data_IF_664930552521
#
_entry.id   IF_664930552521
#
_cell.length_a   1.000
_cell.length_b   1.000
_cell.length_c   1.000
_cell.angle_alpha   90.00
_cell.angle_beta   90.00
_cell.angle_gamma   90.00
#
_symmetry.space_group_name_H-M   'P 1'
#
loop_
_entity.id
_entity.type
_entity.pdbx_description
1 polymer ?
#
# COMPACT_ATOMS: atom_id res chain seq x y z
N UNK A 1 -38.41 -53.04 1.87
CA UNK A 1 -37.84 -52.38 2.90
C UNK A 1 -36.73 -50.70 1.71
N UNK A 2 -37.78 -50.92 0.32
CA UNK A 2 -36.58 -50.41 -1.16
C UNK A 2 -36.67 -48.94 -1.16
N UNK A 3 -37.51 -48.20 -0.38
CA UNK A 3 -37.67 -46.93 -0.58
C UNK A 3 -36.70 -46.24 0.20
N UNK A 4 -35.70 -46.14 1.19
CA UNK A 4 -35.17 -45.70 1.45
C UNK A 4 -33.81 -45.32 1.03
N UNK A 5 -33.27 -46.91 0.65
CA UNK A 5 -31.53 -46.69 -0.49
C UNK A 5 -31.87 -45.89 -1.69
N UNK A 6 -33.11 -45.92 -2.37
CA UNK A 6 -33.11 -44.78 -3.74
C UNK A 6 -32.90 -43.60 -3.21
N UNK A 7 -33.47 -43.11 -2.25
CA UNK A 7 -33.07 -41.55 -1.96
C UNK A 7 -32.14 -40.86 -1.51
N UNK A 8 -31.08 -42.30 -1.18
CA UNK A 8 -29.62 -41.90 -0.47
C UNK A 8 -28.75 -42.27 -1.86
N UNK A 9 -29.00 -42.95 -2.72
CA UNK A 9 -28.36 -42.85 -3.91
C UNK A 9 -28.97 -41.64 -4.82
N UNK A 10 -29.82 -41.14 -4.52
CA UNK A 10 -30.30 -40.28 -5.72
C UNK A 10 -29.58 -38.69 -4.60
N UNK A 11 -29.50 -38.37 -4.06
CA UNK A 11 -28.76 -37.65 -3.00
C UNK A 11 -27.07 -37.28 -3.05
N UNK A 12 -26.61 -39.26 -2.78
CA UNK A 12 -25.34 -39.07 -3.46
C UNK A 12 -24.53 -38.55 -4.73
N UNK A 13 -25.51 -39.54 -5.97
CA UNK A 13 -25.29 -38.68 -7.39
C UNK A 13 -25.53 -37.23 -7.21
N UNK A 14 -26.43 -36.46 -6.72
CA UNK A 14 -26.51 -35.11 -6.70
C UNK A 14 -25.32 -34.26 -6.03
N UNK A 15 -24.89 -34.90 -4.91
CA UNK A 15 -23.45 -34.68 -4.08
C UNK A 15 -22.73 -34.52 -5.14
N UNK A 16 -21.75 -35.74 -6.08
CA UNK A 16 -21.45 -36.01 -6.76
C UNK A 16 -21.36 -35.44 -7.69
N UNK A 17 -22.54 -34.80 -8.45
CA UNK A 17 -22.66 -34.20 -10.00
C UNK A 17 -21.51 -32.66 -9.13
N UNK A 18 -22.86 -31.88 -8.22
CA UNK A 18 -22.46 -31.13 -7.63
C UNK A 18 -20.75 -30.70 -6.78
N UNK A 19 -19.84 -31.74 -6.80
CA UNK A 19 -18.72 -31.73 -6.32
C UNK A 19 -18.00 -31.61 -7.91
N UNK A 20 -18.64 -32.17 -8.93
CA UNK A 20 -17.79 -32.19 -9.88
C UNK A 20 -17.95 -30.71 -10.75
N UNK A 21 -19.33 -29.88 -10.79
CA UNK A 21 -19.23 -28.65 -11.35
C UNK A 21 -18.54 -28.01 -9.93
N UNK A 22 -18.21 -27.95 -9.08
CA UNK A 22 -17.35 -27.06 -8.15
C UNK A 22 -15.76 -27.49 -8.63
N UNK A 23 -15.20 -28.15 -8.06
CA UNK A 23 -13.94 -28.67 -8.64
C UNK A 23 -13.12 -28.48 -10.78
N UNK A 24 -14.81 -28.69 -11.47
CA UNK A 24 -14.39 -27.90 -12.61
C UNK A 24 -13.93 -26.29 -12.55
N UNK A 25 -15.29 -25.97 -11.40
CA UNK A 25 -14.98 -24.46 -11.29
C UNK A 25 -13.55 -24.05 -11.25
N UNK A 26 -13.74 -24.56 -9.97
CA UNK A 26 -11.85 -24.27 -9.17
C UNK A 26 -10.81 -24.53 -10.03
N UNK A 27 -10.69 -25.51 -11.25
CA UNK A 27 -9.26 -25.91 -11.68
C UNK A 27 -9.49 -24.70 -12.85
N UNK A 28 -10.65 -24.68 -13.57
CA UNK A 28 -10.63 -23.20 -14.60
C UNK A 28 -9.92 -22.54 -13.73
N UNK A 29 -11.26 -21.91 -12.81
CA UNK A 29 -10.21 -20.49 -12.33
C UNK A 29 -9.02 -20.45 -12.06
N UNK A 30 -8.31 -21.91 -11.12
CA UNK A 30 -6.83 -21.79 -10.78
C UNK A 30 -6.30 -21.89 -11.94
N UNK A 31 -6.23 -22.38 -13.54
CA UNK A 31 -5.84 -22.05 -14.24
C UNK A 31 -5.68 -20.48 -15.21
N UNK A 32 -7.15 -19.96 -14.92
CA UNK A 32 -6.99 -18.81 -15.35
C UNK A 32 -6.60 -17.87 -14.28
N UNK A 33 -5.89 -18.41 -13.13
CA UNK A 33 -5.01 -17.35 -11.91
C UNK A 33 -4.30 -17.06 -12.42
N UNK A 34 -3.17 -18.51 -12.74
CA UNK A 34 -2.12 -18.81 -13.14
C UNK A 34 -1.33 -18.20 -14.19
N UNK A 35 -2.54 -18.06 -15.30
CA UNK A 35 -2.08 -17.51 -16.35
C UNK A 35 -2.19 -16.13 -16.69
N UNK A 36 -2.97 -15.26 -15.89
CA UNK A 36 -3.36 -13.96 -15.69
C UNK A 36 -1.93 -13.51 -14.31
N UNK A 37 -1.32 -14.43 -13.43
CA UNK A 37 -0.21 -14.42 -12.59
C UNK A 37 0.68 -13.91 -13.38
N UNK A 38 0.93 -14.76 -15.03
CA UNK A 38 2.37 -14.84 -15.75
C UNK A 38 1.91 -13.16 -16.32
N UNK A 39 1.24 -13.01 -16.49
CA UNK A 39 0.49 -12.27 -17.76
C UNK A 39 0.52 -10.67 -16.90
N UNK A 40 -0.33 -10.42 -16.12
CA UNK A 40 -0.06 -9.39 -14.84
C UNK A 40 0.89 -9.67 -13.92
N UNK A 41 2.31 -9.72 -14.93
CA UNK A 41 3.02 -9.78 -13.41
C UNK A 41 2.69 -8.26 -12.36
N UNK A 42 2.11 -8.65 -11.38
CA UNK A 42 2.18 -7.68 -10.40
C UNK A 42 3.47 -7.22 -10.25
N UNK A 43 3.56 -6.33 -11.18
CA UNK A 43 5.19 -5.27 -10.39
C UNK A 43 4.35 -4.83 -9.41
N UNK A 44 5.09 -5.01 -8.01
CA UNK A 44 4.68 -4.22 -6.63
C UNK A 44 4.45 -2.41 -7.04
N UNK A 45 3.21 -1.71 -7.09
CA UNK A 45 3.33 -0.42 -7.91
C UNK A 45 4.79 0.12 -7.61
N UNK A 46 5.46 0.17 -8.50
CA UNK A 46 7.18 0.94 -7.81
C UNK A 46 6.41 2.45 -7.28
N UNK A 47 7.80 2.58 -6.34
CA UNK A 47 7.28 3.90 -5.33
C UNK A 47 6.80 4.83 -6.63
N UNK A 48 5.61 5.75 -6.31
CA UNK A 48 5.38 6.52 -7.38
C UNK A 48 6.34 7.32 -8.21
N UNK A 49 6.30 8.10 -9.01
CA UNK A 49 7.55 8.70 -9.59
C UNK A 49 7.58 9.87 -8.92
N UNK A 50 9.17 9.96 -8.70
CA UNK A 50 9.22 11.86 -7.92
C UNK A 50 8.00 12.56 -8.76
N UNK A 51 7.31 13.69 -7.37
CA UNK A 51 6.38 14.52 -7.60
C UNK A 51 6.54 15.15 -9.14
N UNK A 52 8.05 15.65 -9.03
CA UNK A 52 8.11 16.33 -10.26
C UNK A 52 8.40 16.10 -11.52
N UNK A 53 7.72 14.69 -11.79
CA UNK A 53 7.50 14.18 -13.14
C UNK A 53 6.22 13.81 -13.47
N UNK A 54 5.63 14.11 -12.43
CA UNK A 54 3.92 14.15 -12.67
C UNK A 54 3.52 15.38 -13.19
N UNK A 55 4.15 16.54 -12.87
CA UNK A 55 3.88 17.95 -13.66
C UNK A 55 4.55 18.22 -14.85
N UNK A 56 5.15 17.51 -15.26
CA UNK A 56 5.57 17.29 -16.89
C UNK A 56 4.53 16.48 -17.54
N UNK A 57 3.66 17.21 -18.40
CA UNK A 57 2.88 16.10 -19.40
C UNK A 57 3.50 15.53 -20.51
N UNK A 58 4.09 13.96 -19.97
CA UNK A 58 5.05 13.03 -20.62
C UNK A 58 3.86 12.13 -21.41
N UNK A 59 4.18 12.25 -22.68
CA UNK A 59 3.74 11.32 -23.33
C UNK A 59 4.21 9.23 -22.85
N UNK A 60 3.35 8.49 -23.07
CA UNK A 60 3.29 7.61 -23.00
C UNK A 60 4.56 6.95 -23.16
N UNK A 61 5.52 7.06 -24.32
CA UNK A 61 6.88 6.51 -24.81
C UNK A 61 7.87 7.26 -23.66
N UNK A 62 7.40 8.24 -22.86
CA UNK A 62 8.18 9.06 -22.13
C UNK A 62 8.44 8.42 -20.68
N UNK A 63 7.28 8.30 -20.18
CA UNK A 63 6.76 7.39 -18.99
C UNK A 63 7.17 6.24 -18.83
N UNK A 64 7.13 5.24 -20.09
CA UNK A 64 8.37 4.12 -20.31
C UNK A 64 9.50 3.84 -19.74
N UNK A 65 9.69 4.87 -20.47
CA UNK A 65 11.44 4.92 -20.47
C UNK A 65 11.77 5.63 -18.93
N UNK A 66 11.08 6.61 -18.55
CA UNK A 66 11.31 7.27 -17.12
C UNK A 66 10.69 6.20 -16.23
N UNK A 67 10.43 4.93 -16.32
CA UNK A 67 10.07 3.98 -15.61
C UNK A 67 11.44 3.51 -15.69
N UNK A 68 11.77 3.06 -16.38
CA UNK A 68 12.92 2.47 -16.80
C UNK A 68 14.54 2.78 -16.14
N UNK A 69 14.50 4.10 -15.91
CA UNK A 69 15.29 4.69 -15.41
C UNK A 69 15.19 4.80 -13.86
N UNK A 70 14.19 5.15 -13.47
CA UNK A 70 13.99 4.65 -12.08
C UNK A 70 14.55 3.15 -11.85
N UNK A 71 13.73 2.17 -12.51
CA UNK A 71 13.87 0.61 -11.96
C UNK A 71 15.56 0.23 -12.11
N UNK A 72 15.93 0.81 -12.60
CA UNK A 72 17.49 0.95 -12.87
C UNK A 72 18.86 1.41 -11.80
N UNK A 73 17.91 2.49 -11.13
CA UNK A 73 18.94 3.14 -9.79
C UNK A 73 17.82 2.88 -8.43
N UNK A 74 16.51 2.25 -8.59
CA UNK A 74 15.54 1.85 -7.03
C UNK A 74 16.72 0.98 -6.25
N UNK A 75 17.56 -0.08 -7.10
CA UNK A 75 17.78 -0.64 -6.15
C UNK A 75 19.18 0.14 -5.34
N UNK A 76 20.52 0.76 -5.67
CA UNK A 76 20.83 1.57 -5.46
C UNK A 76 20.34 2.42 -4.64
N UNK A 77 19.48 3.01 -4.66
CA UNK A 77 18.99 4.12 -3.54
C UNK A 77 18.63 3.21 -2.36
N UNK A 78 17.63 2.15 -2.69
CA UNK A 78 17.45 1.55 -1.45
C UNK A 78 18.77 0.95 -0.79
N UNK A 79 19.75 0.47 -1.42
CA UNK A 79 20.88 0.05 -0.86
C UNK A 79 21.57 1.18 -0.14
N UNK A 80 21.17 2.53 -0.36
CA UNK A 80 22.14 3.66 0.14
C UNK A 80 21.19 3.93 1.36
N UNK A 81 19.98 4.16 1.31
CA UNK A 81 19.27 4.17 2.56
C UNK A 81 19.32 3.32 3.38
N UNK A 82 19.49 1.63 3.19
CA UNK A 82 19.26 1.18 4.31
C UNK A 82 21.16 1.30 5.14
N UNK A 83 22.16 1.69 4.04
CA UNK A 83 22.93 2.07 4.67
C UNK A 83 23.21 2.91 6.12
N UNK A 84 22.25 4.45 5.49
CA UNK A 84 22.39 5.73 6.43
C UNK A 84 21.75 5.55 7.40
N UNK A 85 20.51 4.20 7.15
CA UNK A 85 19.35 4.24 7.77
C UNK A 85 19.99 4.39 9.62
N UNK A 86 20.44 3.40 10.00
CA UNK A 86 20.87 3.67 11.57
C UNK A 86 21.80 4.38 11.83
N UNK A 87 22.56 5.76 11.18
CA UNK A 87 23.27 6.67 11.57
C UNK A 87 21.99 7.83 11.84
N UNK A 88 21.28 7.70 11.09
CA UNK A 88 19.57 8.92 10.62
C UNK A 88 19.10 8.30 11.57
N UNK A 89 19.02 7.26 12.46
CA UNK A 89 17.84 6.56 13.69
C UNK A 89 19.31 7.18 14.35
N UNK A 90 19.99 7.25 14.23
CA UNK A 90 20.66 7.64 15.84
C UNK A 90 20.57 8.99 16.14
N UNK A 91 20.68 10.04 15.23
CA UNK A 91 20.81 11.49 14.75
C UNK A 91 18.77 11.84 15.37
N UNK A 92 18.10 11.16 15.04
CA UNK A 92 17.15 11.39 15.56
C UNK A 92 16.72 10.73 16.82
N UNK A 93 16.85 10.25 17.54
CA UNK A 93 17.09 9.41 18.81
C UNK A 93 17.81 10.84 19.85
N UNK A 94 18.99 11.18 19.04
CA UNK A 94 19.87 12.13 19.89
C UNK A 94 18.76 13.57 20.22
N UNK A 95 18.07 13.82 18.94
CA UNK A 95 17.16 14.94 18.72
C UNK A 95 15.85 14.67 19.91
N UNK A 96 15.16 13.80 19.59
CA UNK A 96 14.32 13.37 20.54
C UNK A 96 14.69 13.54 22.20
N UNK A 97 16.03 13.09 22.36
CA UNK A 97 16.13 13.20 23.95
C UNK A 97 16.74 14.63 24.20
N UNK A 98 16.79 15.59 23.00
CA UNK A 98 17.01 16.91 23.91
C UNK A 98 15.41 17.28 23.75
N UNK A 99 15.02 16.86 22.80
CA UNK A 99 13.38 17.55 23.00
C UNK A 99 12.65 16.90 24.24
N UNK A 100 12.73 16.14 24.45
CA UNK A 100 12.34 15.37 25.88
C UNK A 100 12.52 16.44 26.89
N UNK A 101 13.66 17.10 27.41
CA UNK A 101 14.83 17.32 28.00
C UNK A 101 14.44 18.91 28.35
N UNK A 102 12.95 19.45 27.74
CA UNK A 102 12.74 20.88 27.40
C UNK A 102 11.38 20.61 27.75
N UNK A 103 10.54 19.73 27.46
CA UNK A 103 8.86 19.22 27.95
C UNK A 103 8.82 19.37 29.28
N UNK A 104 7.48 19.88 29.29
CA UNK A 104 6.95 19.46 31.09
C UNK A 104 6.31 17.72 31.01
N UNK A 105 6.28 17.32 32.39
CA UNK A 105 5.81 15.93 32.59
C UNK A 105 4.46 15.66 31.83
N UNK A 106 3.43 16.24 31.38
CA UNK A 106 2.20 15.88 30.87
C UNK A 106 2.66 16.29 29.28
N UNK A 107 3.38 17.00 29.08
CA UNK A 107 3.81 16.92 27.38
C UNK A 107 4.81 15.92 27.11
N UNK A 108 5.78 15.16 28.28
CA UNK A 108 6.31 14.18 27.45
C UNK A 108 5.91 12.67 27.28
N UNK A 109 4.49 12.59 28.49
CA UNK A 109 3.96 11.34 27.99
C UNK A 109 3.09 11.18 27.00
N UNK A 110 2.55 12.36 26.26
CA UNK A 110 1.95 12.30 24.66
C UNK A 110 2.86 12.40 24.10
N UNK A 111 4.14 12.50 24.18
CA UNK A 111 4.97 12.76 23.47
C UNK A 111 5.69 10.93 22.96
N UNK A 112 5.96 10.25 24.61
CA UNK A 112 6.42 8.97 24.78
C UNK A 112 5.46 7.87 23.76
N UNK A 113 3.74 8.36 23.60
CA UNK A 113 2.67 7.59 23.28
C UNK A 113 2.67 7.75 21.73
N UNK A 114 3.08 8.81 21.27
CA UNK A 114 2.99 9.02 19.84
C UNK A 114 4.46 8.21 19.09
N UNK A 115 5.53 8.46 19.85
CA UNK A 115 6.36 7.09 19.24
C UNK A 115 6.78 5.53 19.31
N UNK A 116 5.36 5.47 20.12
CA UNK A 116 5.35 3.87 20.44
C UNK A 116 4.46 3.61 19.85
N UNK A 117 3.45 4.32 18.70
CA UNK A 117 2.64 3.65 18.13
C UNK A 117 3.02 3.70 16.64
N UNK A 118 3.82 3.83 15.99
CA UNK A 118 4.35 4.03 14.62
C UNK A 118 5.92 3.22 14.25
N UNK A 119 5.31 1.55 14.15
CA UNK A 119 6.24 1.46 14.01
C UNK A 119 7.24 1.64 12.66
N UNK A 120 7.98 2.61 12.97
CA UNK A 120 8.86 3.26 11.59
C UNK A 120 8.30 2.27 9.99
N UNK A 121 7.34 1.74 9.72
CA UNK A 121 7.46 0.99 8.54
C UNK A 121 7.10 2.33 7.55
N UNK A 122 8.01 2.62 6.35
CA UNK A 122 7.64 3.72 5.59
C UNK A 122 6.78 3.63 4.37
N UNK A 123 5.69 3.72 5.07
CA UNK A 123 4.52 3.92 4.63
C UNK A 123 3.78 4.47 5.61
N UNK A 124 3.61 5.42 5.65
CA UNK A 124 2.86 6.18 6.35
C UNK A 124 0.88 6.11 5.68
N UNK A 125 0.78 5.85 6.43
CA UNK A 125 -1.25 5.88 6.06
C UNK A 125 -1.52 6.93 5.27
N UNK A 126 -2.31 6.90 4.06
CA UNK A 126 -2.64 7.72 3.26
C UNK A 126 -3.10 8.90 4.11
N UNK A 127 -2.34 10.05 4.08
CA UNK A 127 -2.43 11.61 4.10
C UNK A 127 -3.86 11.68 3.77
N UNK A 128 -4.50 11.63 4.19
CA UNK A 128 -6.11 12.40 4.46
C UNK A 128 -5.80 13.80 4.08
N UNK A 129 -5.42 14.37 3.25
CA UNK A 129 -5.08 15.66 3.33
C UNK A 129 -6.84 16.01 2.87
N UNK A 130 -6.93 16.51 3.63
CA UNK A 130 -8.77 17.58 3.41
C UNK A 130 -8.74 17.79 2.01
N UNK A 131 -10.21 17.62 1.32
CA UNK A 131 -9.82 18.15 -0.37
C UNK A 131 -9.66 19.71 0.33
N UNK A 132 -8.70 20.14 -0.83
CA UNK A 132 -8.37 22.00 -0.54
C UNK A 132 -9.80 22.24 -1.51
N UNK A 133 -11.01 22.04 -0.42
CA UNK A 133 -11.86 23.11 -1.12
C UNK A 133 -10.98 24.46 -1.52
N UNK A 134 -11.61 24.98 -2.34
CA UNK A 134 -11.20 26.03 -3.21
C UNK A 134 -12.00 27.07 -2.08
N UNK A 135 -11.85 27.33 -1.55
CA UNK A 135 -12.08 28.62 -0.59
C UNK A 135 -12.40 29.71 -1.47
N UNK A 136 -13.21 30.12 -1.99
CA UNK A 136 -13.73 31.05 -2.59
C UNK A 136 -13.23 32.50 -2.26
N UNK A 137 -12.54 33.13 -3.18
CA UNK A 137 -12.44 34.59 -3.17
C UNK A 137 -13.07 35.69 -1.89
N UNK A 138 -12.15 35.45 -1.04
CA UNK A 138 -13.03 36.58 0.33
C UNK A 138 -12.43 38.07 -0.27
N UNK A 139 -13.55 39.58 -1.07
CA UNK A 139 -12.62 40.34 -1.22
C UNK A 139 -12.14 40.89 0.34
N UNK A 140 -10.97 41.59 0.17
CA UNK A 140 -10.18 42.08 1.23
C UNK A 140 -11.42 43.70 1.77
N UNK A 141 -11.06 43.36 3.27
CA UNK A 141 -12.41 44.42 3.92
C UNK A 141 -11.69 46.05 3.71
N UNK A 142 -13.16 46.61 3.02
CA UNK A 142 -12.63 48.36 2.97
C UNK A 142 -11.55 48.99 4.19
N UNK A 143 -10.63 49.69 3.57
CA UNK A 143 -10.53 50.36 4.76
C UNK A 143 -11.13 51.73 4.86
N UNK A 144 -11.21 51.57 6.06
CA UNK A 144 -11.84 52.98 6.85
C UNK A 144 -10.82 53.50 7.95
#
# INVERSE_FOLDING_TARGET
MDGLNKKYHLKLRLAFVIFIIFTSGFACGFALSKYFSKSAGSVPPGPPPPLAIQDLNLTEAQLGKAKLIGDKYLPEIVNLKKKIKPELDSIHEKMRNELRNILTDAQKRIFDQDTSSHPRHGHGPPMHFPPHHHRGMHPPPPHH
#
